data_IF_651088398865
#
_entry.id   IF_651088398865
#
_cell.length_a   1.000
_cell.length_b   1.000
_cell.length_c   1.000
_cell.angle_alpha   90.00
_cell.angle_beta   90.00
_cell.angle_gamma   90.00
#
_symmetry.space_group_name_H-M   'P 1'
#
loop_
_entity.id
_entity.type
_entity.pdbx_description
1 polymer ?
#
# COMPACT_ATOMS: atom_id res chain seq x y z
N UNK A 1 15.40 -8.41 -5.20
CA UNK A 1 14.65 -7.56 -4.36
C UNK A 1 13.33 -7.11 -5.22
N UNK A 2 12.17 -7.44 -4.76
CA UNK A 2 11.22 -7.15 -4.90
C UNK A 2 10.58 -5.69 -3.75
N UNK A 3 10.04 -4.53 -4.51
CA UNK A 3 9.96 -3.16 -3.81
C UNK A 3 8.32 -3.38 -3.85
N UNK A 4 7.45 -2.88 -3.06
CA UNK A 4 6.13 -2.87 -2.63
C UNK A 4 6.15 -1.75 -2.60
N UNK A 5 5.71 -0.59 -3.35
CA UNK A 5 5.43 1.01 -2.67
C UNK A 5 4.03 1.03 -2.89
N UNK A 6 3.53 1.51 -1.48
CA UNK A 6 2.45 1.67 -1.35
C UNK A 6 1.97 3.10 -1.09
N UNK A 7 2.18 4.09 -1.87
CA UNK A 7 1.79 5.40 -1.33
C UNK A 7 0.42 5.69 -1.60
N UNK A 8 -0.41 6.24 -0.82
CA UNK A 8 -1.35 6.73 -1.40
C UNK A 8 -1.28 8.71 -1.92
N UNK A 9 -1.28 8.24 -3.30
CA UNK A 9 -1.77 9.53 -3.98
C UNK A 9 -0.35 10.26 -4.45
N UNK A 10 0.09 9.34 -6.12
CA UNK A 10 0.65 10.18 -7.18
C UNK A 10 0.38 9.35 -8.35
N UNK A 11 -0.34 9.24 -9.51
CA UNK A 11 -0.29 8.75 -10.62
C UNK A 11 0.68 9.31 -11.08
N UNK A 12 1.89 8.29 -11.54
CA UNK A 12 2.40 8.07 -12.66
C UNK A 12 2.43 7.02 -14.03
N UNK A 13 1.76 7.25 -14.88
CA UNK A 13 1.46 6.02 -15.61
C UNK A 13 2.31 5.37 -15.85
N UNK A 14 2.42 3.76 -15.38
CA UNK A 14 3.24 2.60 -16.36
C UNK A 14 2.34 1.74 -16.63
N UNK A 15 2.54 1.68 -17.86
CA UNK A 15 2.37 0.58 -18.64
C UNK A 15 1.02 -0.73 -18.49
N UNK A 16 0.48 -1.12 -19.30
CA UNK A 16 -0.48 -1.62 -19.56
C UNK A 16 -0.97 -3.01 -18.79
N UNK A 17 0.00 -3.48 -18.67
CA UNK A 17 0.08 -5.13 -18.19
C UNK A 17 0.00 -5.25 -16.19
N UNK A 18 0.26 -3.96 -15.67
CA UNK A 18 0.02 -3.98 -14.04
C UNK A 18 -1.29 -2.94 -13.95
N UNK A 19 -1.63 -2.66 -14.36
CA UNK A 19 -3.00 -2.36 -14.35
C UNK A 19 -4.24 -3.08 -13.96
N UNK A 20 -4.39 -4.15 -13.93
CA UNK A 20 -5.12 -5.18 -13.35
C UNK A 20 -4.87 -5.78 -12.00
N UNK A 21 -3.38 -5.49 -11.41
CA UNK A 21 -3.14 -5.49 -9.88
C UNK A 21 -3.33 -4.31 -9.10
N UNK A 22 -4.31 -2.96 -9.32
CA UNK A 22 -4.29 -2.00 -8.97
C UNK A 22 -5.49 -2.29 -8.09
N UNK A 23 -7.01 -2.90 -8.69
CA UNK A 23 -8.08 -2.85 -8.08
C UNK A 23 -8.10 -4.22 -6.84
N UNK A 24 -7.48 -3.82 -5.62
CA UNK A 24 -7.67 -4.93 -4.78
C UNK A 24 -6.64 -5.30 -4.09
N UNK A 25 -5.36 -5.36 -4.10
CA UNK A 25 -4.45 -5.79 -3.61
C UNK A 25 -4.55 -4.70 -2.60
N UNK A 26 -3.72 -5.84 -1.29
CA UNK A 26 -3.36 -5.18 -0.12
C UNK A 26 -2.28 -5.43 -0.49
N UNK A 27 -1.25 -4.45 -0.60
CA UNK A 27 0.47 -4.28 -0.72
C UNK A 27 0.87 -4.88 0.12
N UNK A 28 0.66 -5.09 1.56
CA UNK A 28 0.73 -5.89 2.72
C UNK A 28 0.90 -7.17 2.15
N UNK A 29 -0.24 -8.03 1.56
CA UNK A 29 -0.38 -9.20 1.08
C UNK A 29 0.64 -9.71 0.04
N UNK A 30 0.29 -8.85 -0.83
CA UNK A 30 1.59 -8.81 -1.55
C UNK A 30 3.25 -9.17 -1.57
N UNK A 31 3.08 -8.30 -0.37
CA UNK A 31 4.76 -7.95 0.08
C UNK A 31 5.15 -9.54 1.19
N UNK A 32 4.02 -10.00 1.90
CA UNK A 32 4.35 -11.04 3.17
C UNK A 32 4.33 -12.73 1.80
N UNK A 33 3.52 -12.43 0.37
CA UNK A 33 3.98 -13.41 -0.45
C UNK A 33 5.09 -13.52 -1.16
N UNK A 34 5.25 -12.61 -1.66
CA UNK A 34 6.74 -12.20 -2.30
C UNK A 34 8.05 -12.69 -1.12
N UNK A 35 7.78 -12.11 0.21
CA UNK A 35 8.72 -12.65 0.90
C UNK A 35 8.63 -14.03 1.57
N UNK A 36 7.40 -14.64 1.10
CA UNK A 36 7.36 -16.20 1.72
C UNK A 36 7.74 -17.01 0.66
N UNK A 37 7.89 -16.60 -0.85
CA UNK A 37 8.84 -16.82 -1.81
C UNK A 37 10.20 -16.88 -2.35
N UNK A 38 10.83 -16.12 -0.78
CA UNK A 38 12.42 -15.84 -0.66
C UNK A 38 12.62 -15.10 -1.26
N UNK A 39 12.12 -13.82 -1.49
CA UNK A 39 12.24 -12.69 -1.69
C UNK A 39 12.71 -12.00 -0.88
N UNK A 40 13.46 -10.65 -0.97
CA UNK A 40 14.15 -9.52 -0.36
C UNK A 40 12.72 -8.34 -0.80
N UNK A 41 12.36 -8.39 0.39
CA UNK A 41 10.55 -7.03 0.07
C UNK A 41 11.17 -6.20 1.15
N UNK A 42 10.78 -4.82 0.43
CA UNK A 42 10.65 -3.66 1.28
C UNK A 42 9.49 -2.93 0.72
N UNK A 43 9.10 -2.41 1.90
CA UNK A 43 7.54 -1.66 1.23
C UNK A 43 7.71 -0.38 2.76
N UNK A 44 7.72 0.41 1.54
CA UNK A 44 7.40 1.68 1.52
C UNK A 44 6.22 2.34 1.59
N UNK A 45 5.53 2.99 2.92
CA UNK A 45 4.07 3.47 3.51
C UNK A 45 4.09 5.05 3.78
N UNK A 46 3.83 6.09 3.03
CA UNK A 46 3.75 7.18 3.18
C UNK A 46 2.88 7.99 4.88
N UNK A 47 2.16 6.88 4.81
CA UNK A 47 1.38 6.93 6.36
C UNK A 47 2.60 6.50 7.52
N UNK A 48 2.42 7.02 8.69
CA UNK A 48 2.97 6.54 9.96
C UNK A 48 2.12 4.88 10.52
N UNK A 49 1.58 4.42 9.58
CA UNK A 49 0.53 3.27 10.31
C UNK A 49 0.63 2.29 8.78
N UNK A 50 0.58 0.93 8.80
CA UNK A 50 -0.44 -0.16 7.75
C UNK A 50 -1.73 0.16 7.88
N UNK A 51 -2.12 -0.26 6.68
CA UNK A 51 -4.01 -0.43 6.84
C UNK A 51 -4.17 0.61 6.14
N UNK A 52 -3.99 1.92 5.63
CA UNK A 52 -4.22 2.79 4.34
C UNK A 52 -6.09 2.92 4.58
N UNK A 53 -6.75 2.73 2.94
CA UNK A 53 -8.16 2.76 3.21
C UNK A 53 -8.86 1.86 4.39
N UNK A 54 -8.54 0.79 4.44
CA UNK A 54 -8.89 -0.22 5.66
C UNK A 54 -9.34 0.35 7.14
N UNK A 55 -8.34 1.06 7.47
CA UNK A 55 -8.18 2.37 8.79
C UNK A 55 -9.99 2.97 8.76
N UNK A 56 -10.01 3.70 7.55
CA UNK A 56 -11.28 4.63 7.41
C UNK A 56 -12.37 3.75 7.08
N UNK A 57 -12.60 2.09 6.40
CA UNK A 57 -13.93 1.70 6.24
C UNK A 57 -13.77 0.86 7.79
N UNK A 58 -13.07 0.81 8.31
CA UNK A 58 -13.35 0.57 9.91
C UNK A 58 -13.63 1.45 11.01
N UNK A 59 -14.04 2.71 10.44
CA UNK A 59 -14.69 3.69 11.65
C UNK A 59 -16.45 3.33 11.66
N UNK A 60 -16.74 3.00 10.43
CA UNK A 60 -18.28 3.10 10.75
C UNK A 60 -18.73 1.86 12.18
N UNK A 61 -20.31 1.89 12.69
CA UNK A 61 -20.32 0.96 13.74
C UNK A 61 -20.78 -0.78 12.81
N UNK A 62 -19.75 -1.31 13.93
CA UNK A 62 -19.84 -3.06 13.49
C UNK A 62 -18.66 -3.56 12.00
N UNK A 63 -17.97 -2.80 11.99
CA UNK A 63 -16.97 -2.82 10.65
C UNK A 63 -15.51 -2.78 12.16
N UNK A 64 -15.28 -2.76 12.92
CA UNK A 64 -14.06 -3.08 13.65
C UNK A 64 -12.95 -3.79 13.35
N UNK A 65 -13.81 -5.27 12.89
CA UNK A 65 -12.90 -6.29 12.42
C UNK A 65 -12.34 -6.09 11.47
N UNK A 66 -12.55 -5.41 10.57
CA UNK A 66 -11.85 -5.12 9.37
C UNK A 66 -10.20 -4.34 9.63
N UNK A 67 -10.10 -4.00 11.00
CA UNK A 67 -8.34 -3.59 11.28
C UNK A 67 -7.71 -4.81 11.80
N UNK A 68 -8.87 -6.11 12.12
CA UNK A 68 -7.82 -7.17 12.88
C UNK A 68 -7.53 -8.10 11.57
N UNK A 69 -8.12 -8.18 10.25
CA UNK A 69 -7.85 -8.43 9.23
C UNK A 69 -6.20 -7.83 8.74
N UNK A 70 -6.24 -6.59 8.63
CA UNK A 70 -5.09 -5.23 8.34
C UNK A 70 -3.69 -5.69 9.51
N UNK A 71 -3.89 -5.66 10.96
CA UNK A 71 -3.18 -6.34 11.73
C UNK A 71 -2.87 -7.62 11.51
N UNK A 72 -3.33 -8.92 11.42
CA UNK A 72 -3.33 -9.98 10.97
C UNK A 72 -2.17 -9.81 9.76
N UNK A 73 -2.39 -9.61 8.63
CA UNK A 73 -1.28 -9.20 7.10
C UNK A 73 0.10 -8.49 7.38
N UNK A 74 -0.06 -7.46 8.37
CA UNK A 74 1.07 -6.77 9.03
C UNK A 74 1.71 -8.01 9.68
N UNK A 75 1.44 -8.53 10.89
CA UNK A 75 1.84 -9.39 11.37
C UNK A 75 2.44 -10.35 10.53
N UNK A 76 1.88 -11.12 9.91
CA UNK A 76 2.28 -12.09 8.52
C UNK A 76 3.30 -11.74 8.11
N UNK A 77 3.40 -10.44 7.10
CA UNK A 77 4.74 -9.77 6.86
C UNK A 77 5.75 -9.63 7.31
N UNK A 78 5.46 -9.49 8.64
CA UNK A 78 6.86 -9.15 9.42
C UNK A 78 7.14 -10.66 9.67
N UNK A 79 7.00 -11.35 9.70
CA UNK A 79 7.12 -12.92 10.11
C UNK A 79 8.03 -13.15 8.89
N UNK A 80 7.52 -13.03 7.82
CA UNK A 80 7.91 -13.42 6.24
C UNK A 80 9.08 -12.57 6.26
N UNK A 81 10.02 -11.28 6.62
CA UNK A 81 10.57 -11.12 6.78
C UNK A 81 11.12 -9.88 5.95
N UNK A 82 9.47 -9.21 5.73
CA UNK A 82 9.44 -7.34 4.90
C UNK A 82 9.78 -6.72 6.19
N UNK A 83 10.84 -5.70 5.25
CA UNK A 83 10.99 -4.60 5.93
C UNK A 83 10.06 -3.33 5.42
N UNK A 84 9.38 -2.45 6.72
CA UNK A 84 8.50 -1.71 6.59
C UNK A 84 9.23 -0.28 6.60
N UNK A 85 9.20 0.69 5.76
CA UNK A 85 9.40 2.19 6.26
C UNK A 85 8.22 3.13 5.89
N UNK A 86 7.95 3.24 7.01
CA UNK A 86 6.36 4.09 7.52
C UNK A 86 7.00 5.46 7.52
N UNK A 87 6.06 6.61 7.14
CA UNK A 87 6.13 8.02 6.75
C UNK A 87 7.18 8.44 5.49
N UNK A 88 7.28 7.19 4.74
CA UNK A 88 8.36 7.35 3.32
C UNK A 88 7.06 7.68 2.34
N UNK A 89 7.60 8.49 1.30
CA UNK A 89 6.85 8.67 0.11
C UNK A 89 7.87 7.84 -0.75
N UNK A 90 7.10 7.07 -1.65
CA UNK A 90 7.69 6.60 -2.53
C UNK A 90 7.51 7.37 -3.92
N UNK A 91 8.86 7.95 -4.04
CA UNK A 91 9.25 8.70 -5.54
C UNK A 91 9.79 7.79 -6.39
N UNK A 92 9.78 8.44 -7.56
CA UNK A 92 10.69 7.49 -8.70
C UNK A 92 12.17 7.32 -8.35
N UNK A 93 12.66 8.41 -7.90
CA UNK A 93 13.91 8.56 -7.45
C UNK A 93 14.37 7.93 -6.11
N UNK A 94 13.71 7.73 -4.98
CA UNK A 94 13.64 6.96 -4.21
C UNK A 94 13.60 5.72 -4.30
N UNK A 95 12.68 5.25 -5.17
CA UNK A 95 12.46 3.34 -5.57
C UNK A 95 14.01 3.51 -6.62
N UNK A 96 14.38 4.30 -7.60
CA UNK A 96 16.06 3.73 -8.10
C UNK A 96 16.85 4.03 -7.50
N UNK A 97 16.96 4.40 -6.21
CA UNK A 97 17.84 4.39 -5.28
C UNK A 97 18.03 3.17 -4.58
N UNK A 98 16.95 2.35 -4.71
CA UNK A 98 16.80 1.03 -3.99
C UNK A 98 17.44 -0.08 -5.08
N UNK A 99 17.87 0.27 -6.34
CA UNK A 99 17.65 -0.64 -7.43
C UNK A 99 17.09 -1.62 -7.36
N UNK A 100 15.49 -1.92 -7.32
CA UNK A 100 14.92 -2.83 -6.92
C UNK A 100 14.89 -3.85 -8.50
N UNK A 101 14.46 -5.21 -8.83
CA UNK A 101 14.80 -5.95 -9.58
C UNK A 101 12.77 -5.99 -9.82
N UNK A 102 12.17 -5.81 -9.34
CA UNK A 102 10.71 -5.72 -9.82
C UNK A 102 10.05 -4.53 -8.65
N UNK A 103 9.44 -3.83 -9.16
CA UNK A 103 8.66 -3.07 -8.25
C UNK A 103 6.88 -2.95 -8.11
N UNK A 104 6.21 -2.92 -7.53
CA UNK A 104 4.66 -3.24 -7.43
C UNK A 104 4.15 -1.99 -6.75
N UNK A 105 3.46 -1.21 -7.55
CA UNK A 105 2.55 0.07 -7.61
C UNK A 105 1.23 -0.29 -6.79
N UNK A 106 1.29 -0.03 -5.68
CA UNK A 106 -0.16 0.05 -4.85
C UNK A 106 -0.41 1.19 -3.96
N UNK A 107 -0.54 2.52 -4.41
CA UNK A 107 -0.53 3.53 -3.97
C UNK A 107 -2.21 4.03 -3.42
N UNK A 108 -3.12 3.39 -4.09
CA UNK A 108 -4.45 3.15 -4.00
C UNK A 108 -5.25 4.44 -4.48
N UNK A 109 -5.94 4.90 -4.31
CA UNK A 109 -6.91 6.35 -4.84
C UNK A 109 -7.44 7.53 -3.87
N UNK A 110 -7.58 8.38 -4.44
CA UNK A 110 -8.04 9.45 -3.45
C UNK A 110 -9.39 9.73 -4.18
N UNK A 111 -10.17 9.98 -2.44
CA UNK A 111 -12.08 10.15 -3.12
C UNK A 111 -11.80 11.59 -3.75
N UNK A 112 -12.71 11.55 -4.71
CA UNK A 112 -13.28 12.67 -5.64
C UNK A 112 -14.51 13.68 -4.56
N UNK A 113 -14.18 15.00 -4.35
CA UNK A 113 -15.31 15.23 -3.44
C UNK A 113 -15.93 16.55 -4.87
N UNK A 114 -16.95 15.75 -5.32
CA UNK A 114 -17.69 17.04 -6.27
C UNK A 114 -17.99 18.39 -5.92
N UNK A 115 -17.56 19.44 -6.48
CA UNK A 115 -17.61 20.67 -6.32
C UNK A 115 -19.11 21.12 -5.07
N UNK A 116 -20.06 20.60 -5.43
CA UNK A 116 -21.12 21.19 -4.87
C UNK A 116 -21.24 20.48 -3.45
N UNK A 117 -20.66 19.53 -2.88
CA UNK A 117 -20.45 19.11 -1.42
C UNK A 117 -19.25 19.93 -1.02
N UNK A 118 -18.78 21.10 -1.66
CA UNK A 118 -17.39 21.48 -0.81
C UNK A 118 -17.85 22.51 -0.18
N UNK A 119 -19.34 23.26 -0.69
CA UNK A 119 -19.92 24.75 -0.52
C UNK A 119 -20.29 24.55 1.07
N UNK A 120 -21.03 23.60 1.82
CA UNK A 120 -21.33 23.55 3.01
C UNK A 120 -20.29 23.55 4.20
N UNK A 121 -19.49 24.40 4.52
CA UNK A 121 -18.22 24.63 5.49
C UNK A 121 -18.23 26.36 5.63
#
# INVERSE_FOLDING_TARGET
MVEVAATQGTYSRMNTSMEKAERGVNPVMAAATAAERGHEVILLERSDRHGGQISLAAVPPHKEDLRLISDYLYGKAQRAGVTFRFSCEATPESVRNLSPDAVIVATGSLPVVPRFCASAA
#
